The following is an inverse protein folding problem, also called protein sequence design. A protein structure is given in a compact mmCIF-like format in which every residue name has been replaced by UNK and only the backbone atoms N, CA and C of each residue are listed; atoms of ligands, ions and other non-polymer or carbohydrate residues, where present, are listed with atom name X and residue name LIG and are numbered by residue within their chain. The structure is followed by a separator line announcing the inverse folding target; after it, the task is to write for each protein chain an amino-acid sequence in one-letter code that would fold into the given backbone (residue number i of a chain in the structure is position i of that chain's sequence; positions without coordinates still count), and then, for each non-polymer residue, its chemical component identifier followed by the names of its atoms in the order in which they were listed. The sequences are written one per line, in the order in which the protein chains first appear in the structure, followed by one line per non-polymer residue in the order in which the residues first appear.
data_IF_432574639101
#
_entry.id   IF_432574639101
#
_cell.length_a   1.000
_cell.length_b   1.000
_cell.length_c   1.000
_cell.angle_alpha   90.00
_cell.angle_beta   90.00
_cell.angle_gamma   90.00
#
_symmetry.space_group_name_H-M   'P 1'
#
loop_
_entity.id
_entity.type
_entity.pdbx_description
1 polymer ?
#
# COMPACT_ATOMS: atom_id res chain seq x y z
N UNK A 1 -9.55 -11.75 -7.45
CA UNK A 1 -10.87 -12.58 -7.78
C UNK A 1 -10.55 -13.48 -8.95
N UNK A 2 -11.28 -14.89 -8.56
CA UNK A 2 -11.76 -15.70 -9.70
C UNK A 2 -12.32 -15.06 -10.89
N UNK A 3 -12.14 -16.10 -12.46
CA UNK A 3 -12.46 -15.50 -13.52
C UNK A 3 -14.43 -15.01 -13.05
N UNK A 4 -14.81 -16.42 -12.32
CA UNK A 4 -16.12 -16.16 -12.31
C UNK A 4 -16.82 -14.78 -11.30
N UNK A 5 -16.15 -14.52 -10.40
CA UNK A 5 -15.95 -13.64 -9.30
C UNK A 5 -15.78 -12.16 -10.28
N UNK A 6 -15.31 -12.03 -11.02
CA UNK A 6 -15.10 -11.03 -11.81
C UNK A 6 -16.23 -10.31 -12.83
N UNK A 7 -16.86 -11.31 -13.64
CA UNK A 7 -17.77 -11.67 -14.41
C UNK A 7 -19.23 -11.14 -13.41
N UNK A 8 -19.19 -11.92 -12.13
CA UNK A 8 -20.56 -11.53 -11.64
C UNK A 8 -20.27 -10.23 -10.66
N UNK A 9 -19.43 -9.71 -10.59
CA UNK A 9 -18.81 -8.16 -10.17
C UNK A 9 -19.24 -6.92 -11.16
N UNK A 10 -18.43 -6.92 -12.41
CA UNK A 10 -18.88 -6.64 -13.46
C UNK A 10 -19.96 -6.21 -13.82
N UNK A 11 -20.79 -7.33 -13.79
CA UNK A 11 -22.31 -7.92 -13.87
C UNK A 11 -23.11 -6.48 -12.75
N UNK A 12 -22.94 -6.84 -11.42
CA UNK A 12 -23.30 -5.82 -10.75
C UNK A 12 -23.35 -4.29 -10.45
N UNK A 13 -22.15 -4.07 -11.80
CA UNK A 13 -21.88 -2.53 -11.69
C UNK A 13 -22.45 -2.32 -12.80
N UNK A 14 -22.00 -2.74 -13.87
CA UNK A 14 -22.96 -2.37 -15.14
C UNK A 14 -24.38 -1.93 -14.87
N UNK A 15 -24.79 -2.17 -13.53
CA UNK A 15 -26.52 -1.64 -13.67
C UNK A 15 -26.66 -0.30 -12.71
N UNK A 16 -25.40 -0.01 -12.29
CA UNK A 16 -25.13 1.40 -11.17
C UNK A 16 -24.44 2.58 -11.89
N UNK A 17 -23.48 1.55 -12.73
CA UNK A 17 -22.70 2.62 -13.77
C UNK A 17 -22.51 2.38 -15.57
N UNK A 18 -23.50 2.64 -16.30
CA UNK A 18 -24.46 1.96 -17.38
C UNK A 18 -23.03 2.48 -18.84
N UNK A 19 -22.23 3.42 -17.62
CA UNK A 19 -21.57 4.10 -18.98
C UNK A 19 -19.73 4.02 -18.55
N UNK A 20 -19.74 3.08 -17.96
CA UNK A 20 -18.57 2.72 -17.75
C UNK A 20 -18.03 1.34 -18.58
N UNK A 21 -16.93 1.40 -19.12
CA UNK A 21 -16.01 0.76 -19.67
C UNK A 21 -15.74 -0.14 -18.65
N UNK A 22 -15.57 -1.63 -18.85
CA UNK A 22 -15.07 -2.39 -17.91
C UNK A 22 -13.00 -2.93 -18.50
N UNK A 23 -12.36 -2.87 -17.34
CA UNK A 23 -10.85 -3.61 -18.17
C UNK A 23 -10.65 -4.73 -17.03
N UNK A 24 -9.87 -5.55 -17.73
CA UNK A 24 -9.34 -6.34 -16.36
C UNK A 24 -8.07 -5.96 -17.04
N UNK A 25 -7.08 -5.89 -15.58
CA UNK A 25 -5.28 -5.86 -15.84
C UNK A 25 -5.02 -6.78 -16.12
N UNK A 26 -3.90 -7.07 -17.03
CA UNK A 26 -2.89 -7.64 -17.21
C UNK A 26 -2.07 -7.96 -17.00
N UNK A 27 -1.71 -7.56 -15.71
CA UNK A 27 -0.38 -8.05 -15.26
C UNK A 27 -0.19 -6.83 -13.33
N UNK A 28 1.25 -6.58 -13.19
CA UNK A 28 1.30 -5.90 -12.55
C UNK A 28 2.81 -4.97 -13.17
N UNK A 29 3.38 -4.71 -14.47
CA UNK A 29 4.24 -4.19 -14.39
C UNK A 29 4.24 -3.07 -15.07
N UNK A 30 5.13 -2.15 -14.91
CA UNK A 30 4.94 -0.80 -15.50
C UNK A 30 5.47 -0.41 -17.17
N UNK A 31 4.91 -1.81 -17.85
CA UNK A 31 4.40 -1.32 -19.46
C UNK A 31 2.56 -1.97 -19.56
N UNK A 32 2.48 -2.82 -18.23
CA UNK A 32 0.83 -2.91 -18.44
C UNK A 32 0.57 -1.47 -18.03
N UNK A 33 0.30 -0.56 -16.72
CA UNK A 33 -0.22 0.75 -16.86
C UNK A 33 0.43 1.32 -17.67
N UNK A 34 1.46 1.75 -18.69
CA UNK A 34 1.67 2.38 -19.77
C UNK A 34 0.40 1.66 -20.69
N UNK A 35 0.22 0.98 -21.08
CA UNK A 35 -0.36 0.22 -22.03
C UNK A 35 -1.91 0.63 -21.49
N UNK A 36 -2.43 0.79 -20.55
CA UNK A 36 -3.73 0.60 -20.03
C UNK A 36 -3.73 2.41 -20.34
N UNK A 37 -2.68 2.89 -19.70
CA UNK A 37 -3.37 4.54 -20.11
C UNK A 37 -3.62 5.10 -21.34
N UNK A 38 -2.58 4.04 -22.59
CA UNK A 38 -2.48 4.65 -24.23
C UNK A 38 -4.10 3.98 -24.48
N UNK A 39 -4.50 3.12 -24.10
CA UNK A 39 -6.06 2.49 -24.38
C UNK A 39 -6.71 3.77 -23.85
N UNK A 40 -6.91 4.37 -22.83
CA UNK A 40 -7.67 4.92 -22.23
C UNK A 40 -7.40 6.38 -22.73
N UNK A 41 -6.63 6.92 -23.05
CA UNK A 41 -6.02 7.94 -23.78
C UNK A 41 -7.06 9.03 -24.89
N UNK A 42 -7.49 7.65 -25.52
CA UNK A 42 -8.64 8.32 -27.17
C UNK A 42 -9.80 8.92 -26.31
N UNK A 43 -10.12 8.00 -25.26
CA UNK A 43 -12.04 7.51 -25.03
C UNK A 43 -12.23 8.69 -23.97
N UNK A 44 -11.41 9.57 -23.18
CA UNK A 44 -11.32 10.70 -22.64
C UNK A 44 -12.57 10.64 -21.45
N UNK A 45 -11.99 9.21 -20.23
CA UNK A 45 -12.37 9.09 -18.87
C UNK A 45 -12.54 10.37 -18.09
N UNK A 46 -13.25 10.86 -16.90
CA UNK A 46 -13.55 11.25 -16.12
C UNK A 46 -12.42 10.86 -14.85
N UNK A 47 -12.46 9.33 -14.39
CA UNK A 47 -11.88 9.11 -13.43
C UNK A 47 -11.37 7.50 -13.81
N UNK A 48 -10.51 6.98 -12.93
CA UNK A 48 -10.31 5.31 -13.36
C UNK A 48 -10.27 4.97 -11.29
N UNK A 49 -11.72 3.65 -11.74
CA UNK A 49 -12.10 2.56 -10.10
C UNK A 49 -11.09 1.75 -10.68
N UNK A 50 -9.84 1.81 -9.37
CA UNK A 50 -8.90 0.13 -9.38
C UNK A 50 -9.81 -0.89 -8.61
N UNK A 51 -10.31 -1.56 -8.73
CA UNK A 51 -10.78 -2.97 -7.89
C UNK A 51 -10.08 -3.73 -8.28
N UNK A 52 -9.69 -4.29 -6.67
CA UNK A 52 -8.51 -5.48 -6.84
C UNK A 52 -7.86 -5.72 -5.46
N UNK A 53 -6.54 -5.95 -5.54
CA UNK A 53 -5.50 -5.85 -4.47
C UNK A 53 -4.26 -5.15 -4.92
N UNK A 54 -3.60 -5.07 -4.05
CA UNK A 54 -2.23 -3.81 -4.23
C UNK A 54 -2.05 -3.63 -5.78
N UNK A 55 -1.64 -4.77 -6.44
CA UNK A 55 -1.19 -4.44 -7.85
C UNK A 55 -1.95 -4.24 -8.36
N UNK A 56 -3.48 -4.34 -8.55
CA UNK A 56 -4.32 -3.79 -9.35
C UNK A 56 -4.42 -2.43 -9.48
N UNK A 57 -4.42 -1.62 -7.97
CA UNK A 57 -4.44 -0.53 -7.31
C UNK A 57 -3.29 0.01 -7.90
N UNK A 58 -1.67 -0.38 -7.52
CA UNK A 58 -0.50 0.39 -7.82
C UNK A 58 -0.97 0.49 -10.07
N UNK A 59 -1.31 -0.09 -10.66
CA UNK A 59 -1.33 -0.22 -12.20
C UNK A 59 -1.97 1.04 -12.52
N UNK A 60 -3.46 1.21 -11.92
CA UNK A 60 -5.06 1.71 -12.25
C UNK A 60 -4.10 3.28 -11.40
N UNK A 61 -3.16 3.63 -9.86
CA UNK A 61 -2.70 4.56 -10.04
C UNK A 61 -2.33 5.17 -10.78
N UNK A 62 -0.86 4.12 -11.57
CA UNK A 62 0.15 5.11 -12.15
C UNK A 62 -0.56 5.43 -13.71
N UNK A 63 -1.47 4.60 -14.10
CA UNK A 63 -1.81 5.10 -15.29
C UNK A 63 -2.48 6.01 -15.16
N UNK A 64 -3.82 6.38 -14.27
CA UNK A 64 -4.40 7.84 -13.83
C UNK A 64 -3.71 8.90 -13.66
N UNK A 65 -2.55 8.52 -13.15
CA UNK A 65 -1.76 9.97 -13.35
C UNK A 65 -0.78 10.11 -14.25
N UNK A 66 -0.49 9.23 -15.36
CA UNK A 66 0.08 9.42 -16.93
C UNK A 66 -1.02 9.81 -17.55
N UNK A 67 -2.66 10.03 -16.84
CA UNK A 67 -3.80 10.54 -17.65
C UNK A 67 -3.92 11.79 -17.04
N UNK A 68 -3.29 12.28 -15.97
CA UNK A 68 -4.06 13.23 -15.24
C UNK A 68 -5.30 13.73 -14.84
N UNK A 69 -5.92 12.01 -14.55
CA UNK A 69 -7.15 12.18 -14.07
C UNK A 69 -7.45 11.49 -12.81
N UNK A 70 -8.43 11.49 -11.94
CA UNK A 70 -8.53 11.16 -10.85
C UNK A 70 -8.87 9.67 -10.82
N UNK A 71 -7.96 9.04 -9.14
CA UNK A 71 -8.18 7.60 -9.17
C UNK A 71 -9.27 7.54 -8.11
N UNK A 72 -9.79 6.14 -7.96
CA UNK A 72 -10.91 5.58 -6.89
C UNK A 72 -10.51 4.12 -6.61
N UNK A 73 -9.38 4.16 -5.62
CA UNK A 73 -9.05 2.97 -4.86
C UNK A 73 -10.17 1.94 -4.34
N UNK A 74 -10.33 0.73 -4.91
CA UNK A 74 -11.46 -0.03 -4.26
C UNK A 74 -11.14 -1.61 -3.80
N UNK A 75 -10.11 -1.29 -2.63
CA UNK A 75 -9.52 -2.51 -2.20
C UNK A 75 -10.32 -3.74 -1.88
N UNK A 76 -9.59 -4.93 -2.05
CA UNK A 76 -10.51 -6.41 -1.88
C UNK A 76 -9.08 -7.28 -1.31
N UNK A 77 -8.35 -6.55 -0.20
CA UNK A 77 -7.54 -6.74 0.76
C UNK A 77 -6.58 -5.80 1.27
N UNK A 78 -6.33 -6.03 2.42
CA UNK A 78 -5.00 -5.16 3.27
C UNK A 78 -3.98 -5.43 3.27
N UNK A 79 -3.08 -5.59 2.21
CA UNK A 79 -1.86 -6.09 1.97
C UNK A 79 -0.78 -4.78 2.31
N UNK A 80 -0.77 -3.93 1.93
CA UNK A 80 -0.35 -2.70 1.97
C UNK A 80 -0.64 -1.25 1.88
N UNK A 81 0.04 -0.15 2.51
CA UNK A 81 -0.27 1.39 2.73
C UNK A 81 -0.64 1.87 0.83
N UNK A 82 -0.21 0.73 -0.03
CA UNK A 82 -0.48 1.14 -1.42
C UNK A 82 -2.20 1.58 -1.73
N UNK A 83 -3.05 1.16 -1.46
CA UNK A 83 -4.38 1.42 -0.93
C UNK A 83 -4.64 2.77 -1.10
N UNK A 84 -3.87 3.54 -0.78
CA UNK A 84 -4.06 5.15 -0.25
C UNK A 84 -3.25 5.65 -0.38
N UNK A 85 -1.70 5.32 -1.05
CA UNK A 85 -0.78 6.16 -0.84
C UNK A 85 -0.21 6.65 -2.08
N UNK A 86 0.74 7.96 -2.30
CA UNK A 86 0.64 8.36 -3.76
C UNK A 86 1.98 7.75 -4.23
N UNK A 87 2.44 6.48 -3.90
CA UNK A 87 3.59 5.45 -4.45
C UNK A 87 2.59 4.43 -4.87
N UNK A 88 3.19 3.88 -6.57
CA UNK A 88 2.97 2.72 -7.08
C UNK A 88 4.38 1.35 -7.11
N UNK A 89 3.71 0.47 -6.87
CA UNK A 89 4.95 -0.76 -6.99
C UNK A 89 4.94 -1.37 -8.02
N UNK A 90 5.62 -1.24 -9.05
CA UNK A 90 5.23 -1.93 -10.51
C UNK A 90 6.84 -3.15 -11.06
N UNK A 91 6.70 -3.16 -11.34
CA UNK A 91 7.68 -4.50 -12.51
C UNK A 91 7.89 -4.09 -13.20
N UNK A 92 9.37 -3.89 -13.33
CA UNK A 92 9.98 -3.44 -14.89
C UNK A 92 11.31 -4.36 -15.06
N UNK A 93 12.27 -3.90 -16.17
CA UNK A 93 13.55 -5.01 -16.29
C UNK A 93 14.43 -4.65 -15.01
N UNK A 94 14.19 -3.65 -14.44
CA UNK A 94 15.47 -3.82 -13.32
C UNK A 94 14.99 -4.67 -12.15
N UNK A 95 13.48 -5.11 -11.69
CA UNK A 95 12.88 -5.71 -11.14
C UNK A 95 11.74 -5.31 -10.37
N UNK A 96 11.45 -4.79 -9.31
CA UNK A 96 10.50 -4.47 -8.90
C UNK A 96 10.79 -2.57 -8.30
N UNK A 97 9.97 -1.86 -8.65
CA UNK A 97 10.26 -0.52 -8.52
C UNK A 97 9.33 0.20 -7.82
N UNK A 98 9.64 1.34 -7.26
CA UNK A 98 8.95 2.06 -7.06
C UNK A 98 8.28 3.77 -7.25
N UNK A 99 7.64 3.93 -7.53
CA UNK A 99 7.01 4.99 -8.71
C UNK A 99 6.08 6.34 -7.64
N UNK A 100 6.74 7.24 -7.67
CA UNK A 100 5.50 8.62 -7.19
C UNK A 100 4.29 8.59 -8.29
N UNK A 101 3.15 8.70 -7.56
CA UNK A 101 1.97 8.60 -8.42
C UNK A 101 1.02 9.56 -7.47
N UNK A 102 -0.29 10.51 -8.28
CA UNK A 102 -1.21 11.32 -7.44
C UNK A 102 -2.02 9.98 -6.83
N UNK A 103 -1.84 10.55 -5.04
CA UNK A 103 -2.69 9.42 -4.28
C UNK A 103 -4.26 9.51 -5.13
N UNK A 104 -4.99 8.30 -4.07
CA UNK A 104 -6.41 8.07 -4.92
C UNK A 104 -7.08 9.54 -4.10
N UNK A 105 -8.28 9.62 -5.56
CA UNK A 105 -9.28 10.92 -4.50
C UNK A 105 -10.43 10.52 -3.69
N UNK A 106 -10.47 8.86 -3.57
CA UNK A 106 -11.11 8.30 -2.94
C UNK A 106 -10.68 6.88 -2.37
N UNK A 107 -10.84 6.38 -1.49
CA UNK A 107 -10.28 4.85 -0.86
C UNK A 107 -11.77 4.61 -0.44
N UNK A 108 -11.98 3.09 -1.08
CA UNK A 108 -13.55 2.32 -0.78
C UNK A 108 -12.97 1.31 0.14
N UNK A 109 -12.93 0.49 1.14
CA UNK A 109 -12.67 -0.69 1.87
C UNK A 109 -13.79 -1.42 2.34
N UNK A 110 -14.33 -2.40 1.73
CA UNK A 110 -15.54 -3.38 2.02
C UNK A 110 -15.30 -4.59 2.91
N UNK A 111 -15.65 -4.35 4.41
CA UNK A 111 -15.00 -5.15 5.32
C UNK A 111 -15.22 -6.76 4.34
N UNK A 112 -16.55 -7.25 4.32
CA UNK A 112 -16.95 -8.26 3.84
C UNK A 112 -16.09 -8.36 2.66
N UNK A 113 -15.70 -7.96 1.84
CA UNK A 113 -14.75 -8.45 0.55
C UNK A 113 -13.82 -8.84 1.00
N UNK A 114 -12.46 -7.65 2.39
CA UNK A 114 -11.75 -8.34 2.74
C UNK A 114 -11.31 -9.26 3.41
N UNK A 115 -12.81 -10.10 4.19
CA UNK A 115 -12.77 -11.21 5.13
C UNK A 115 -12.93 -12.38 4.28
N UNK A 116 -13.06 -12.40 2.94
CA UNK A 116 -12.78 -13.29 1.64
C UNK A 116 -11.53 -13.07 0.83
N UNK A 117 -10.78 -12.59 1.69
CA UNK A 117 -9.27 -12.31 1.15
C UNK A 117 -8.33 -13.61 1.99
N UNK A 118 -7.33 -14.27 1.47
CA UNK A 118 -6.48 -15.17 2.45
C UNK A 118 -5.83 -13.95 3.78
N UNK A 119 -5.95 -14.78 4.64
CA UNK A 119 -5.89 -14.03 6.17
C UNK A 119 -4.02 -13.68 6.06
N UNK A 120 -3.14 -14.23 5.09
CA UNK A 120 -2.03 -13.76 4.67
C UNK A 120 -2.16 -12.29 4.80
N UNK A 121 -2.69 -11.77 3.80
CA UNK A 121 -2.43 -10.49 3.38
C UNK A 121 -3.31 -9.61 4.50
N UNK A 122 -3.81 -9.91 5.51
CA UNK A 122 -3.95 -8.89 6.70
C UNK A 122 -2.64 -9.25 7.55
N UNK A 123 -1.98 -10.16 7.80
CA UNK A 123 -1.13 -10.24 8.14
C UNK A 123 0.23 -9.39 7.32
N UNK A 124 0.42 -9.27 6.33
CA UNK A 124 1.32 -8.07 5.55
C UNK A 124 0.49 -7.21 5.92
N UNK A 125 -0.68 -7.11 5.80
CA UNK A 125 -0.88 -5.11 6.33
C UNK A 125 -0.67 -4.46 7.43
N UNK A 126 -0.56 -5.83 8.25
CA UNK A 126 -0.17 -5.15 9.78
C UNK A 126 1.58 -5.21 10.05
N UNK A 127 2.54 -6.10 9.20
CA UNK A 127 3.69 -6.07 9.39
C UNK A 127 4.07 -4.33 8.26
N UNK A 128 2.94 -4.39 7.58
CA UNK A 128 3.66 -2.45 6.92
C UNK A 128 3.47 -1.52 7.99
N UNK A 129 2.20 -1.77 8.26
CA UNK A 129 1.95 -0.42 9.08
C UNK A 129 2.71 -0.33 10.48
N UNK A 130 3.20 -1.56 11.04
CA UNK A 130 3.62 -1.75 12.13
C UNK A 130 5.13 -1.04 11.84
N UNK A 131 5.73 -1.13 10.64
CA UNK A 131 6.83 -0.59 9.81
C UNK A 131 7.30 0.59 10.19
N UNK A 132 6.10 1.77 10.38
CA UNK A 132 6.29 3.07 10.73
C UNK A 132 6.93 3.55 11.68
N UNK A 133 6.69 2.77 13.06
CA UNK A 133 7.72 3.07 14.11
C UNK A 133 9.45 2.87 13.86
N UNK A 134 9.48 2.28 13.22
CA UNK A 134 10.97 1.64 12.59
C UNK A 134 11.01 2.94 11.51
N UNK A 135 10.58 3.56 10.67
CA UNK A 135 11.09 4.28 9.61
C UNK A 135 10.63 5.45 9.96
N UNK A 136 9.99 6.25 11.30
CA UNK A 136 10.45 7.24 11.75
C UNK A 136 11.06 7.00 12.16
N UNK A 137 11.58 6.22 13.03
CA UNK A 137 12.74 6.42 14.41
C UNK A 137 14.00 6.50 13.07
N UNK A 138 14.02 6.04 11.51
CA UNK A 138 15.26 6.11 10.86
C UNK A 138 15.08 7.82 10.61
N UNK A 139 14.14 8.43 10.47
CA UNK A 139 13.46 9.83 9.54
C UNK A 139 14.15 10.52 11.23
N UNK A 140 14.26 10.33 12.26
CA UNK A 140 14.36 11.04 13.42
C UNK A 140 16.15 11.09 13.48
N UNK A 141 16.78 9.90 13.16
CA UNK A 141 17.89 9.65 13.26
C UNK A 141 18.74 10.41 12.38
N UNK A 142 17.83 10.96 10.23
CA UNK A 142 18.86 11.47 9.64
C UNK A 142 18.37 13.06 10.15
N UNK A 143 17.63 13.29 10.50
CA UNK A 143 17.41 14.69 11.27
C UNK A 143 18.21 15.28 11.85
N UNK A 144 19.02 14.25 12.70
CA UNK A 144 19.98 14.52 13.69
C UNK A 144 21.06 14.08 13.23
N UNK A 145 21.85 13.30 12.27
CA UNK A 145 23.13 13.06 11.80
C UNK A 145 23.06 13.81 10.10
N UNK A 146 22.40 14.23 9.31
CA UNK A 146 21.99 14.21 8.34
C UNK A 146 21.64 15.69 7.76
N UNK A 147 21.04 16.13 9.20
CA UNK A 147 19.97 17.89 9.26
C UNK A 147 19.29 17.37 8.01
N UNK A 148 18.51 16.37 8.39
CA UNK A 148 17.18 16.50 7.26
C UNK A 148 15.93 17.37 7.46
N UNK A 149 15.07 17.57 6.66
CA UNK A 149 14.14 18.20 7.33
C UNK A 149 12.65 16.74 7.71
N UNK A 150 11.95 17.23 8.96
CA UNK A 150 11.53 16.37 9.15
C UNK A 150 9.67 17.06 9.21
N UNK A 151 8.80 16.85 8.39
CA UNK A 151 7.28 16.91 8.87
C UNK A 151 6.60 16.63 10.61
N UNK A 152 5.99 16.98 10.96
CA UNK A 152 6.02 16.27 12.52
C UNK A 152 4.85 16.18 12.34
N UNK A 153 3.74 16.32 11.74
CA UNK A 153 2.31 16.09 11.32
C UNK A 153 2.37 15.13 10.82
N UNK A 154 2.88 14.73 9.73
CA UNK A 154 2.93 13.15 8.82
C UNK A 154 4.19 12.24 9.79
N UNK A 155 4.82 12.65 10.55
CA UNK A 155 5.77 11.55 11.69
C UNK A 155 4.46 11.14 12.65
N UNK A 156 3.90 12.04 13.22
CA UNK A 156 2.48 11.97 14.40
C UNK A 156 1.73 10.70 13.59
N UNK A 157 1.57 11.28 12.76
CA UNK A 157 0.14 10.31 11.48
C UNK A 157 0.67 9.03 11.39
N UNK A 158 2.02 8.87 10.88
CA UNK A 158 2.62 7.47 10.47
C UNK A 158 2.72 6.57 12.19
N UNK A 159 2.96 7.38 13.34
CA UNK A 159 2.80 6.78 14.55
C UNK A 159 1.59 6.41 14.91
N UNK A 160 1.05 7.25 14.80
CA UNK A 160 -0.39 6.54 15.17
C UNK A 160 -1.05 5.76 14.65
N UNK A 161 -0.65 5.40 13.57
CA UNK A 161 -1.13 4.40 12.64
C UNK A 161 -0.73 3.31 13.35
N UNK A 162 0.47 2.96 13.76
CA UNK A 162 1.34 2.02 14.37
C UNK A 162 0.56 1.31 15.66
N UNK A 163 0.66 2.42 15.85
CA UNK A 163 -0.19 2.41 17.87
C UNK A 163 -1.10 2.16 17.56
N UNK A 164 -2.04 1.95 16.61
CA UNK A 164 -3.87 1.70 16.62
C UNK A 164 -3.65 0.34 16.51
N UNK A 165 -3.18 -0.15 16.10
CA UNK A 165 -2.76 -1.88 16.11
C UNK A 165 -1.71 -2.53 16.60
N UNK A 166 -0.84 -1.90 17.75
CA UNK A 166 0.05 -2.61 18.30
C UNK A 166 -0.59 -2.94 19.91
N UNK A 167 -0.58 -4.09 20.21
CA UNK A 167 -1.35 -4.88 21.31
C UNK A 167 -2.99 -5.02 21.35
N UNK A 168 -3.33 -4.89 20.10
CA UNK A 168 -5.05 -5.08 19.72
C UNK A 168 -5.33 -6.63 20.56
N UNK A 169 -6.30 -6.49 21.21
CA UNK A 169 -6.41 -7.95 21.90
C UNK A 169 -7.79 -8.44 20.75
N UNK A 170 -8.40 -7.69 19.92
CA UNK A 170 -9.08 -8.26 18.96
C UNK A 170 -8.73 -9.24 17.91
N UNK A 171 -9.13 -10.62 17.44
CA UNK A 171 -8.85 -11.04 16.67
C UNK A 171 -8.63 -10.61 15.27
N UNK A 172 -7.42 -10.82 14.32
CA UNK A 172 -7.49 -10.70 13.04
C UNK A 172 -8.54 -10.20 11.82
N UNK A 173 -9.57 -11.14 12.02
CA UNK A 173 -10.86 -11.52 11.09
C UNK A 173 -12.22 -10.54 11.46
N UNK A 174 -12.13 -10.07 12.78
CA UNK A 174 -12.85 -8.94 12.91
C UNK A 174 -12.99 -7.57 12.58
N UNK A 175 -14.59 -7.13 12.64
CA UNK A 175 -14.53 -5.80 12.09
C UNK A 175 -13.62 -4.91 12.96
N UNK A 176 -13.63 -5.26 13.90
CA UNK A 176 -12.80 -3.84 14.74
C UNK A 176 -11.64 -3.78 14.47
N UNK A 177 -10.93 -4.91 14.31
CA UNK A 177 -9.74 -5.23 13.86
C UNK A 177 -9.08 -4.68 12.21
N UNK A 178 -10.41 -4.95 11.59
CA UNK A 178 -10.02 -4.86 10.38
C UNK A 178 -10.28 -2.95 9.70
N UNK A 179 -11.05 -3.05 10.45
CA UNK A 179 -11.33 -1.11 10.38
C UNK A 179 -10.38 -0.55 11.03
N UNK A 180 -9.14 -0.43 12.17
CA UNK A 180 -8.32 -0.07 12.56
C UNK A 180 -7.16 -0.47 11.87
N UNK A 181 -6.96 -1.81 11.11
CA UNK A 181 -6.15 -2.07 9.88
C UNK A 181 -6.38 -0.67 8.77
N UNK A 182 -7.35 -1.08 8.16
CA UNK A 182 -7.99 -0.20 6.79
C UNK A 182 -7.39 1.29 7.17
N UNK A 183 -7.75 1.86 8.40
CA UNK A 183 -7.38 3.50 8.76
C UNK A 183 -5.79 3.32 9.20
N UNK A 184 -5.20 2.71 9.79
CA UNK A 184 -4.07 2.88 9.76
C UNK A 184 -2.91 2.55 8.54
N UNK A 185 -3.64 1.86 7.42
CA UNK A 185 -2.63 1.69 5.84
C UNK A 185 -3.28 3.04 5.17
N UNK A 186 -4.53 3.68 5.32
CA UNK A 186 -5.09 5.08 4.73
C UNK A 186 -4.40 5.90 5.50
N UNK A 187 -3.93 5.92 6.66
CA UNK A 187 -3.26 6.84 7.25
C UNK A 187 -2.02 7.25 7.34
N UNK A 188 -1.07 6.21 6.99
CA UNK A 188 0.35 6.20 6.55
C UNK A 188 0.29 6.87 5.10
N UNK A 189 -0.60 6.14 4.06
CA UNK A 189 -0.73 6.75 3.01
C UNK A 189 -1.17 8.38 3.31
N UNK A 190 -1.83 9.00 3.75
CA UNK A 190 -2.03 10.40 3.63
C UNK A 190 -0.44 11.12 4.46
N UNK A 191 -0.22 10.11 5.55
CA UNK A 191 1.50 11.36 6.01
C UNK A 191 2.38 10.87 4.82
N UNK A 192 2.50 9.97 4.18
CA UNK A 192 3.45 10.18 2.48
C UNK A 192 2.97 11.27 2.02
N UNK A 193 2.02 11.47 2.06
CA UNK A 193 0.96 13.22 0.96
C UNK A 193 1.44 14.58 1.31
N UNK A 194 1.37 14.21 2.85
CA UNK A 194 1.72 16.03 3.57
C UNK A 194 3.51 15.67 3.31
N UNK A 195 3.83 14.58 3.47
CA UNK A 195 5.48 14.42 3.94
C UNK A 195 6.24 15.11 2.48
N UNK A 196 5.26 14.57 1.25
CA UNK A 196 5.43 14.92 0.31
C UNK A 196 6.92 13.96 -0.33
N UNK A 197 6.76 12.82 0.65
CA UNK A 197 8.04 11.52 0.53
C UNK A 197 7.63 10.20 1.03
N UNK A 198 8.02 9.17 0.99
CA UNK A 198 7.67 7.97 1.48
C UNK A 198 8.19 7.76 3.27
N UNK A 199 9.11 8.88 3.70
CA UNK A 199 9.75 9.14 4.81
C UNK A 199 9.40 8.37 6.14
N UNK A 200 7.82 9.02 6.14
CA UNK A 200 6.95 8.92 7.49
C UNK A 200 6.92 6.89 7.31
N UNK A 201 6.43 6.46 6.63
CA UNK A 201 7.01 4.87 5.92
C UNK A 201 7.14 4.01 5.75
N UNK A 202 8.49 4.66 5.00
CA UNK A 202 9.57 4.01 4.51
C UNK A 202 11.17 4.57 5.45
N UNK A 203 11.66 3.47 5.86
CA UNK A 203 12.90 3.58 6.55
C UNK A 203 13.70 2.21 5.91
N UNK A 204 14.92 2.23 7.11
CA UNK A 204 15.71 0.90 6.43
C UNK A 204 14.62 -0.24 6.83
N UNK A 205 13.76 -0.57 6.91
CA UNK A 205 12.66 -1.16 6.99
C UNK A 205 12.36 -1.80 5.09
N UNK A 206 12.20 -1.22 4.62
CA UNK A 206 11.28 -1.45 3.61
C UNK A 206 12.76 -1.65 2.44
N UNK A 207 13.67 -0.44 2.65
CA UNK A 207 15.09 -0.82 2.04
C UNK A 207 15.58 -2.02 1.93
N UNK A 208 15.24 -2.84 3.08
CA UNK A 208 16.03 -4.56 3.04
C UNK A 208 14.99 -5.07 2.30
N UNK A 209 13.17 -4.78 2.85
CA UNK A 209 12.43 -5.53 1.30
C UNK A 209 12.72 -5.65 -0.02
N UNK A 210 13.12 -4.49 -0.57
CA UNK A 210 13.32 -4.18 -1.83
C UNK A 210 14.53 -4.70 -2.25
N UNK A 211 15.94 -4.58 -1.33
CA UNK A 211 16.88 -5.68 -1.27
C UNK A 211 16.61 -7.07 -1.53
N UNK A 212 15.33 -7.71 -1.06
CA UNK A 212 15.26 -8.92 -1.06
C UNK A 212 14.66 -9.04 -2.32
N UNK A 213 13.91 -8.28 -2.74
CA UNK A 213 12.71 -8.18 -3.82
C UNK A 213 13.83 -8.23 -5.01
N UNK A 214 15.23 -7.64 -5.35
CA UNK A 214 15.83 -7.34 -6.30
C UNK A 214 16.71 -8.34 -6.16
N UNK A 215 17.11 -9.09 -4.79
CA UNK A 215 18.57 -10.37 -4.95
C UNK A 215 17.48 -11.63 -5.20
N UNK A 216 16.47 -11.41 -4.84
CA UNK A 216 15.17 -13.23 -4.95
C UNK A 216 13.74 -12.84 -5.68
N UNK A 217 13.65 -12.27 -6.81
CA UNK A 217 12.54 -11.93 -7.27
C UNK A 217 11.77 -12.56 -8.09
N UNK A 218 12.08 -14.33 -7.91
CA UNK A 218 11.53 -14.98 -7.91
C UNK A 218 10.50 -16.12 -6.63
N UNK A 219 11.51 -15.43 -5.06
CA UNK A 219 10.74 -15.56 -4.03
C UNK A 219 10.32 -14.86 -3.06
N UNK A 220 10.03 -14.06 -3.82
CA UNK A 220 9.39 -12.43 -2.56
C UNK A 220 8.47 -13.48 -2.47
N UNK A 221 7.92 -13.02 -0.79
CA UNK A 221 7.09 -12.94 -0.10
C UNK A 221 5.83 -11.62 -0.14
N UNK A 222 4.81 -11.73 0.37
CA UNK A 222 4.40 -10.44 0.95
C UNK A 222 5.29 -9.24 1.12
N UNK A 223 4.65 -7.87 0.18
CA UNK A 223 5.53 -7.48 0.93
C UNK A 223 5.53 -6.51 2.21
N UNK A 224 4.47 -6.53 3.17
CA UNK A 224 4.38 -6.22 4.05
C UNK A 224 4.87 -7.44 5.56
N UNK A 225 4.67 -8.47 5.17
CA UNK A 225 5.83 -9.34 5.50
C UNK A 225 7.42 -9.19 5.89
N UNK A 226 7.65 -8.54 4.68
CA UNK A 226 9.02 -8.84 4.53
C UNK A 226 9.36 -7.21 5.51
N UNK A 227 9.00 -6.72 4.92
CA UNK A 227 8.71 -5.08 6.02
C UNK A 227 8.77 -5.01 7.37
N UNK A 228 7.86 -5.74 7.95
CA UNK A 228 7.44 -6.10 9.49
C UNK A 228 8.96 -6.97 9.71
N UNK A 229 9.32 -7.74 9.42
CA UNK A 229 10.55 -8.86 9.47
C UNK A 229 11.83 -7.86 9.34
N UNK A 230 12.35 -6.77 8.19
CA UNK A 230 12.61 -5.85 8.05
C UNK A 230 12.78 -4.87 9.16
N UNK A 231 11.76 -4.37 9.85
CA UNK A 231 11.30 -3.67 10.56
C UNK A 231 11.72 -4.12 12.02
N UNK A 232 11.70 -5.01 12.05
CA UNK A 232 12.61 -6.07 13.47
C UNK A 232 13.95 -5.99 13.43
N UNK A 233 14.37 -6.48 12.42
CA UNK A 233 15.92 -6.35 12.26
C UNK A 233 16.31 -4.82 12.06
N UNK A 234 15.88 -4.15 11.78
CA UNK A 234 16.18 -2.29 12.00
C UNK A 234 15.99 -2.23 13.74
N UNK A 235 15.62 -2.19 13.81
CA UNK A 235 14.71 -1.95 15.57
C UNK A 235 16.21 -2.96 16.64
N UNK A 236 16.55 -3.90 16.00
CA UNK A 236 17.44 -4.77 16.84
C UNK A 236 19.03 -3.74 16.73
N UNK A 237 18.86 -3.80 15.50
CA UNK A 237 20.47 -2.97 15.08
C UNK A 237 20.62 -1.43 15.68
N UNK A 238 19.31 -0.94 16.39
CA UNK A 238 19.08 0.16 17.18
C UNK A 238 19.21 0.20 18.57
N UNK A 239 19.72 -1.31 19.08
CA UNK A 239 19.38 -1.62 20.39
C UNK A 239 18.34 -0.81 21.10
N UNK A 240 17.11 -0.94 20.64
CA UNK A 240 16.04 -0.61 21.25
C UNK A 240 14.73 -2.50 21.55
N UNK A 241 15.35 -2.64 22.45
CA UNK A 241 14.89 -4.19 23.01
C UNK A 241 13.53 -4.06 23.54
N UNK A 242 13.11 -3.17 24.12
CA UNK A 242 12.12 -2.55 24.69
C UNK A 242 10.65 -3.03 23.22
N UNK A 243 11.41 -1.59 22.63
CA UNK A 243 10.19 -1.51 21.27
C UNK A 243 10.50 -3.31 20.28
N UNK A 244 11.31 -3.74 20.14
CA UNK A 244 11.80 -4.88 19.82
C UNK A 244 10.49 -6.02 19.94
N UNK A 245 10.52 -6.02 21.60
CA UNK A 245 9.77 -6.99 22.93
C UNK A 245 8.33 -6.33 22.11
N UNK A 246 7.77 -5.49 22.01
CA UNK A 246 6.25 -4.79 21.54
C UNK A 246 5.86 -5.52 19.89
N UNK A 247 6.93 -5.37 19.09
CA UNK A 247 6.77 -5.53 17.77
C UNK A 247 7.15 -7.22 17.43
N UNK A 248 7.69 -8.05 18.18
CA UNK A 248 7.52 -9.46 17.76
C UNK A 248 6.73 -10.23 18.47
#
# INVERSE_FOLDING_TARGET
MTEGGQTKFKERLKKSAPNADFYISPGNSLNDAKNLAHELKPKKYDAIVGVGGGRVIDVCKYAASLLEIPMISVATNLAHDGVASPVSILENNGGRGSFGVNAPLAVVIDLDAIKLAPDRFIKAGIGDVLSNISAVKDWELAVKENNEKMDGLAASMARISAEALLGRPDSIGSDDFLIALSEALVLSGIAMGIAGTSRPCSGACHEISHAIDLVFPNRTQPHGEQVGVGALFATFLRNDEEKFKELA
#
